data_IF_439315289093
#
_entry.id   IF_439315289093
#
_cell.length_a   1.000
_cell.length_b   1.000
_cell.length_c   1.000
_cell.angle_alpha   90.00
_cell.angle_beta   90.00
_cell.angle_gamma   90.00
#
_symmetry.space_group_name_H-M   'P 1'
#
loop_
_entity.id
_entity.type
_entity.pdbx_description
1 polymer ?
#
# COMPACT_ATOMS: atom_id res chain seq x y z
N UNK A 1 4.32 -27.65 -49.09
CA UNK A 1 3.75 -27.39 -47.71
C UNK A 1 4.12 -26.64 -47.11
N UNK A 2 4.32 -25.36 -47.33
CA UNK A 2 5.68 -24.59 -46.25
C UNK A 2 4.72 -23.63 -45.31
N UNK A 3 3.49 -24.01 -45.60
CA UNK A 3 2.82 -23.35 -44.53
C UNK A 3 2.71 -22.69 -43.09
N UNK A 4 3.36 -24.29 -42.27
CA UNK A 4 3.35 -24.58 -41.52
C UNK A 4 4.67 -24.28 -40.49
N UNK A 5 5.87 -23.90 -40.86
CA UNK A 5 6.15 -23.35 -39.70
C UNK A 5 6.72 -22.03 -39.32
N UNK A 6 6.11 -20.76 -40.50
CA UNK A 6 6.16 -19.69 -39.71
C UNK A 6 4.83 -19.05 -38.85
N UNK A 7 3.69 -20.00 -39.46
CA UNK A 7 2.33 -20.33 -38.98
C UNK A 7 2.16 -20.41 -37.52
N UNK A 8 3.05 -22.35 -37.40
CA UNK A 8 3.58 -22.69 -35.71
C UNK A 8 4.23 -21.56 -34.90
N UNK A 9 4.89 -21.23 -35.60
CA UNK A 9 6.28 -20.63 -34.68
C UNK A 9 5.25 -19.29 -34.06
N UNK A 10 4.23 -18.55 -34.97
CA UNK A 10 3.87 -17.55 -34.41
C UNK A 10 2.59 -17.86 -33.47
N UNK A 11 1.66 -18.77 -33.81
CA UNK A 11 0.86 -19.31 -32.69
C UNK A 11 1.41 -19.72 -31.08
N UNK A 12 3.02 -20.22 -31.73
CA UNK A 12 3.52 -20.93 -30.37
C UNK A 12 3.95 -19.68 -29.88
N UNK A 13 4.01 -18.34 -30.08
CA UNK A 13 4.61 -17.18 -29.47
C UNK A 13 3.29 -16.52 -28.93
N UNK A 14 2.56 -16.17 -29.96
CA UNK A 14 0.99 -16.21 -29.10
C UNK A 14 0.33 -16.70 -27.86
N UNK A 15 0.60 -18.00 -28.21
CA UNK A 15 0.40 -18.96 -26.70
C UNK A 15 1.51 -18.64 -25.37
N UNK A 16 2.42 -18.76 -25.85
CA UNK A 16 3.67 -18.21 -25.04
C UNK A 16 3.31 -16.86 -24.19
N UNK A 17 3.55 -15.67 -25.22
CA UNK A 17 2.78 -14.21 -24.39
C UNK A 17 1.55 -14.57 -23.88
N UNK A 18 0.20 -15.38 -24.00
CA UNK A 18 -0.79 -15.48 -23.03
C UNK A 18 -0.52 -16.52 -21.81
N UNK A 19 0.35 -17.23 -21.61
CA UNK A 19 1.42 -17.85 -20.61
C UNK A 19 1.72 -17.02 -20.09
N UNK A 20 2.25 -16.07 -20.00
CA UNK A 20 2.88 -14.83 -19.12
C UNK A 20 2.07 -13.82 -18.40
N UNK A 21 0.58 -13.99 -18.91
CA UNK A 21 -0.19 -13.24 -17.84
C UNK A 21 -0.95 -14.00 -17.11
N UNK A 22 0.15 -14.16 -16.35
CA UNK A 22 -0.74 -15.07 -14.98
C UNK A 22 -1.32 -13.96 -13.69
N UNK A 23 -1.99 -14.06 -13.93
CA UNK A 23 -2.73 -13.05 -12.25
C UNK A 23 -1.84 -13.60 -11.75
N UNK A 24 -1.14 -12.50 -11.13
CA UNK A 24 -0.47 -12.72 -9.21
C UNK A 24 -1.48 -12.69 -8.88
N UNK A 25 -2.13 -13.48 -8.22
CA UNK A 25 -3.26 -13.81 -6.77
C UNK A 25 -2.00 -13.13 -6.08
N UNK A 26 -1.59 -12.15 -5.63
CA UNK A 26 -1.23 -12.33 -4.21
C UNK A 26 -1.87 -13.20 -3.34
N UNK A 27 -1.59 -14.33 -2.92
CA UNK A 27 -2.11 -15.37 -1.86
C UNK A 27 -2.32 -14.05 -0.76
N UNK A 28 -3.85 -13.69 -0.61
CA UNK A 28 -4.10 -12.44 0.90
C UNK A 28 -3.90 -13.31 1.83
N UNK A 29 -2.59 -12.61 2.66
CA UNK A 29 -1.90 -13.40 3.26
C UNK A 29 -3.67 -12.96 4.95
N UNK A 30 -3.52 -14.40 5.25
CA UNK A 30 -4.60 -14.84 6.10
C UNK A 30 -4.54 -13.81 7.50
N UNK A 31 -4.94 -13.36 7.60
CA UNK A 31 -5.00 -12.17 8.65
C UNK A 31 -5.50 -13.25 9.67
N UNK A 32 -4.71 -13.16 11.23
CA UNK A 32 -5.22 -13.62 12.17
C UNK A 32 -6.17 -12.67 13.31
N UNK A 33 -5.86 -11.21 13.49
CA UNK A 33 -6.28 -10.42 14.12
C UNK A 33 -7.02 -9.42 13.53
N UNK A 34 -6.68 -9.40 12.02
CA UNK A 34 -7.51 -8.40 11.19
C UNK A 34 -8.40 -8.61 9.94
N UNK A 35 -8.94 -8.09 9.53
CA UNK A 35 -10.13 -8.54 8.90
C UNK A 35 -9.40 -8.16 7.45
N UNK A 36 -9.44 -6.77 7.27
CA UNK A 36 -9.02 -5.38 6.16
C UNK A 36 -8.64 -4.75 6.64
N UNK A 37 -8.14 -3.59 5.63
CA UNK A 37 -7.56 -1.93 5.68
C UNK A 37 -7.17 -2.00 4.59
N UNK A 38 -8.33 -0.46 4.59
CA UNK A 38 -8.50 0.01 3.21
C UNK A 38 -7.60 1.12 3.00
N UNK A 39 -6.79 1.58 2.46
CA UNK A 39 -5.71 2.34 2.46
C UNK A 39 -5.92 3.33 1.30
N UNK A 40 -5.83 4.96 1.58
CA UNK A 40 -5.85 5.81 0.55
C UNK A 40 -4.66 6.81 0.27
N UNK A 41 -4.15 7.26 -0.35
CA UNK A 41 -3.28 8.33 -0.57
C UNK A 41 -3.54 9.38 -1.99
N UNK A 42 -3.52 10.74 -1.39
CA UNK A 42 -4.38 11.66 -2.66
C UNK A 42 -3.51 12.64 -2.73
N UNK A 43 -3.40 13.95 -3.59
CA UNK A 43 -3.29 14.80 -3.26
C UNK A 43 -3.25 15.96 -4.42
N UNK A 44 -4.02 16.80 -4.00
CA UNK A 44 -4.56 18.04 -4.39
C UNK A 44 -4.04 18.76 -5.75
N UNK A 45 -4.18 19.34 -5.83
CA UNK A 45 -4.14 20.47 -7.23
C UNK A 45 -3.33 21.47 -6.32
N UNK A 46 -3.56 21.46 -5.30
CA UNK A 46 -3.11 22.66 -4.63
C UNK A 46 -2.08 22.25 -3.93
N UNK A 47 -1.54 20.68 -3.52
CA UNK A 47 -0.89 20.04 -3.06
C UNK A 47 -1.30 19.64 -1.68
N UNK A 48 -2.13 19.31 -1.40
CA UNK A 48 -2.77 18.97 0.00
C UNK A 48 -2.82 17.51 0.12
N UNK A 49 -2.04 17.07 0.37
CA UNK A 49 -1.97 15.30 0.44
C UNK A 49 -2.68 14.83 1.80
N UNK A 50 -3.60 13.61 1.61
CA UNK A 50 -4.26 13.07 2.62
C UNK A 50 -4.18 11.57 2.34
N UNK A 51 -3.43 11.02 3.71
CA UNK A 51 -3.37 9.54 3.57
C UNK A 51 -4.89 8.98 4.74
N UNK A 52 -5.78 8.12 4.39
CA UNK A 52 -6.29 7.56 5.09
C UNK A 52 -6.16 5.75 5.32
N UNK A 53 -6.32 5.13 6.87
CA UNK A 53 -6.88 3.97 6.74
C UNK A 53 -7.87 3.58 7.73
N UNK A 54 -8.70 2.97 7.08
CA UNK A 54 -10.05 2.17 7.32
C UNK A 54 -9.68 0.95 7.67
N UNK A 55 -9.85 0.32 8.73
CA UNK A 55 -9.67 -1.29 9.26
C UNK A 55 -11.19 -1.56 10.12
N UNK A 56 -11.25 -2.94 9.75
CA UNK A 56 -11.77 -3.81 10.45
C UNK A 56 -11.06 -5.12 10.74
N UNK A 57 -11.07 -5.35 12.21
CA UNK A 57 -10.07 -6.02 13.16
C UNK A 57 -11.55 -7.80 13.07
N UNK A 58 -10.54 -8.92 13.62
CA UNK A 58 -11.83 -9.83 14.32
C UNK A 58 -11.84 -9.87 15.77
N UNK A 59 -12.71 -9.86 15.85
CA UNK A 59 -13.60 -9.39 17.33
C UNK A 59 -13.11 -10.44 18.21
N UNK A 60 -12.97 -11.59 18.00
CA UNK A 60 -12.26 -12.85 18.41
C UNK A 60 -10.98 -12.95 19.08
N UNK A 61 -10.01 -12.53 18.26
CA UNK A 61 -8.80 -12.17 18.63
C UNK A 61 -7.91 -10.91 19.00
N UNK A 62 -8.45 -9.99 18.32
CA UNK A 62 -7.97 -8.42 18.23
C UNK A 62 -7.89 -8.20 19.99
N UNK A 63 -6.91 -7.29 19.86
CA UNK A 63 -6.31 -6.77 21.05
C UNK A 63 -6.13 -5.07 20.66
N UNK A 64 -5.35 -4.61 19.49
CA UNK A 64 -5.00 -3.65 19.17
C UNK A 64 -4.44 -3.30 17.68
N UNK A 65 -4.99 -2.40 17.37
CA UNK A 65 -3.86 -1.33 16.13
C UNK A 65 -2.94 -0.84 16.58
N UNK A 66 -2.09 -0.62 15.75
CA UNK A 66 -1.26 0.05 15.59
C UNK A 66 -0.33 0.52 13.80
N UNK A 67 -0.67 1.70 13.69
CA UNK A 67 -0.23 2.54 12.23
C UNK A 67 0.47 3.45 12.49
N UNK A 68 1.60 2.72 11.59
CA UNK A 68 3.01 3.62 11.57
C UNK A 68 2.92 4.52 9.40
N UNK A 69 2.57 5.72 9.52
CA UNK A 69 2.19 6.59 8.46
C UNK A 69 3.11 7.59 7.85
N UNK A 70 4.40 7.27 6.93
CA UNK A 70 4.96 8.82 6.25
C UNK A 70 4.77 8.60 5.02
N UNK A 71 5.23 9.79 4.39
CA UNK A 71 5.19 10.06 2.94
C UNK A 71 6.54 10.55 2.94
N UNK A 72 6.98 10.23 1.68
CA UNK A 72 7.91 10.50 1.07
C UNK A 72 8.14 10.96 -0.56
N UNK A 73 9.33 11.88 -0.53
CA UNK A 73 9.23 12.69 -1.65
C UNK A 73 10.64 12.03 -2.68
N UNK A 74 9.83 11.44 -3.95
CA UNK A 74 11.02 11.38 -4.89
C UNK A 74 12.30 12.24 -5.46
N UNK A 75 13.49 12.33 -5.06
CA UNK A 75 14.10 12.60 -5.83
C UNK A 75 15.00 11.88 -7.61
N UNK A 76 16.20 12.50 -7.83
CA UNK A 76 16.83 12.06 -8.98
C UNK A 76 16.26 10.50 -9.37
N UNK A 77 14.87 10.68 -9.77
CA UNK A 77 14.23 9.54 -9.91
C UNK A 77 14.25 7.75 -9.31
N UNK A 78 14.90 7.88 -7.98
CA UNK A 78 15.27 6.91 -7.58
C UNK A 78 15.40 6.63 -5.90
N UNK A 79 15.52 8.10 -5.51
CA UNK A 79 15.90 8.01 -4.30
C UNK A 79 14.43 8.91 -3.21
N UNK A 80 14.18 7.88 -2.59
CA UNK A 80 13.19 8.54 -1.36
C UNK A 80 13.50 8.79 -0.16
N UNK A 81 12.74 10.19 0.20
CA UNK A 81 12.99 10.77 1.21
C UNK A 81 12.28 11.34 1.97
N UNK A 82 11.55 10.96 3.51
CA UNK A 82 10.75 11.51 4.12
C UNK A 82 10.41 12.68 4.05
N UNK A 83 9.36 13.49 3.97
CA UNK A 83 8.66 14.56 4.30
C UNK A 83 8.96 14.94 5.62
N UNK A 84 8.52 15.65 6.27
CA UNK A 84 8.50 16.64 7.36
C UNK A 84 6.84 16.50 7.34
N UNK A 85 6.82 16.40 8.47
CA UNK A 85 5.39 16.54 8.62
C UNK A 85 5.05 16.77 10.03
N UNK A 86 5.99 16.77 10.97
CA UNK A 86 5.78 17.95 12.51
C UNK A 86 6.00 16.75 13.68
N UNK A 87 5.93 15.37 13.07
CA UNK A 87 6.13 14.17 14.22
C UNK A 87 7.72 13.90 13.66
N UNK A 88 7.91 13.37 15.32
CA UNK A 88 9.06 12.45 15.51
C UNK A 88 9.48 11.80 14.06
N UNK A 89 10.51 11.11 13.89
CA UNK A 89 10.98 11.09 13.05
C UNK A 89 10.08 11.18 11.43
N UNK A 90 9.14 11.55 11.13
CA UNK A 90 8.62 12.44 10.12
C UNK A 90 7.39 11.04 9.81
N UNK A 91 7.09 10.61 11.03
CA UNK A 91 6.13 9.53 10.66
C UNK A 91 5.01 9.78 11.99
N UNK A 92 3.70 9.74 11.60
CA UNK A 92 2.33 9.38 12.40
C UNK A 92 2.12 8.46 12.79
N UNK A 93 1.95 7.79 14.14
CA UNK A 93 1.64 7.21 14.62
C UNK A 93 0.32 7.13 15.34
N UNK A 94 -0.57 6.59 14.83
CA UNK A 94 -2.09 6.09 15.46
C UNK A 94 -1.82 4.41 15.97
N UNK A 95 -2.99 4.54 16.92
CA UNK A 95 -3.40 3.69 17.60
C UNK A 95 -4.31 3.35 18.46
N UNK A 96 -5.15 2.07 18.23
CA UNK A 96 -6.47 2.63 18.95
C UNK A 96 -7.16 0.60 19.38
N UNK A 97 -7.98 0.38 20.24
CA UNK A 97 -8.00 -0.92 20.86
C UNK A 97 -9.69 -1.70 20.25
N UNK A 98 -10.38 -0.67 19.20
CA UNK A 98 -11.20 -0.62 18.66
C UNK A 98 -11.11 -1.38 17.45
N UNK A 99 -12.34 -2.57 17.27
CA UNK A 99 -12.55 -3.77 16.05
C UNK A 99 -12.49 -3.00 14.69
N UNK A 100 -13.15 -1.93 14.76
CA UNK A 100 -12.97 -1.07 14.01
C UNK A 100 -12.82 0.47 13.87
N UNK A 101 -12.32 1.18 12.71
CA UNK A 101 -12.11 2.62 12.74
C UNK A 101 -11.21 3.02 11.56
N UNK A 102 -11.08 5.04 11.68
CA UNK A 102 -10.37 5.00 10.59
C UNK A 102 -8.91 6.24 11.21
N UNK A 103 -8.12 6.16 10.64
CA UNK A 103 -7.63 7.39 10.80
C UNK A 103 -6.92 8.34 9.71
N UNK A 104 -6.64 9.54 9.57
CA UNK A 104 -6.67 10.16 8.58
C UNK A 104 -5.84 11.54 9.19
N UNK A 105 -4.60 11.81 8.14
CA UNK A 105 -3.70 12.50 8.37
C UNK A 105 -3.80 13.43 7.35
N UNK A 106 -3.29 14.97 7.33
CA UNK A 106 -3.41 15.92 6.03
C UNK A 106 -1.90 16.79 5.70
N UNK A 107 -1.54 16.95 5.36
CA UNK A 107 -0.04 17.59 4.75
C UNK A 107 -0.03 18.42 3.75
N UNK A 108 0.50 19.63 3.96
CA UNK A 108 0.46 20.02 2.90
C UNK A 108 1.75 20.53 1.95
N UNK A 109 1.77 20.05 0.62
CA UNK A 109 3.35 19.92 0.29
C UNK A 109 3.69 21.13 -0.55
N UNK A 110 4.99 21.45 -0.25
CA UNK A 110 5.63 22.40 -0.39
C UNK A 110 6.09 22.69 -2.55
N UNK A 111 6.26 21.15 -2.44
CA UNK A 111 7.30 21.39 -4.06
C UNK A 111 6.24 20.12 -4.80
N UNK A 112 5.91 20.79 -6.21
CA UNK A 112 5.57 19.44 -7.21
C UNK A 112 6.57 17.94 -7.22
N UNK A 113 5.93 17.29 -7.44
CA UNK A 113 6.58 16.23 -7.75
C UNK A 113 6.00 14.85 -7.41
N UNK A 114 6.70 13.79 -7.26
CA UNK A 114 6.38 12.16 -7.38
C UNK A 114 6.36 11.87 -5.61
N UNK A 115 5.29 11.42 -5.07
CA UNK A 115 5.15 11.23 -3.54
C UNK A 115 4.79 10.07 -3.80
N UNK A 116 4.87 9.56 -2.69
CA UNK A 116 4.56 8.01 -2.25
C UNK A 116 4.14 7.82 -0.84
N UNK A 117 3.07 7.27 0.01
CA UNK A 117 2.93 7.15 1.79
C UNK A 117 3.82 5.79 1.90
N UNK A 118 3.70 5.51 2.58
CA UNK A 118 4.06 3.87 3.34
C UNK A 118 3.29 3.37 4.60
N UNK A 119 2.64 2.49 4.88
CA UNK A 119 1.59 2.26 5.70
C UNK A 119 2.63 1.03 6.36
N UNK A 120 2.69 0.94 7.74
CA UNK A 120 2.99 -0.48 8.56
C UNK A 120 1.86 -0.24 8.94
N UNK A 121 0.68 -1.71 9.00
CA UNK A 121 -0.24 -1.61 10.09
C UNK A 121 0.17 -2.80 10.72
N UNK A 122 -0.23 -2.86 12.00
CA UNK A 122 0.37 -3.87 12.92
C UNK A 122 -0.93 -4.35 13.86
N UNK A 123 -1.74 -5.44 13.45
CA UNK A 123 -2.61 -6.23 13.90
C UNK A 123 -2.05 -6.78 15.23
N UNK A 124 -2.31 -6.72 16.20
CA UNK A 124 -1.99 -7.26 17.79
C UNK A 124 -3.35 -8.03 18.95
N UNK A 125 -3.04 -9.25 19.18
CA UNK A 125 -3.98 -10.22 19.61
C UNK A 125 -3.42 -11.16 20.53
N UNK A 126 -4.41 -12.04 20.82
CA UNK A 126 -4.52 -13.89 21.37
C UNK A 126 -3.87 -14.57 20.33
N UNK A 127 -3.37 -15.77 20.97
CA UNK A 127 -3.59 -16.94 20.15
C UNK A 127 -2.58 -17.00 18.81
N UNK A 128 -2.47 -16.00 18.34
CA UNK A 128 -1.52 -16.50 17.38
C UNK A 128 -0.46 -15.04 16.95
N UNK A 129 0.47 -14.53 16.17
CA UNK A 129 1.55 -13.58 16.19
C UNK A 129 0.46 -12.49 15.54
N UNK A 130 1.11 -11.68 15.76
CA UNK A 130 0.50 -9.98 14.87
C UNK A 130 0.84 -10.14 13.38
N UNK A 131 -0.05 -9.53 13.05
CA UNK A 131 -0.42 -9.66 11.63
C UNK A 131 0.26 -8.22 11.17
N UNK A 132 1.43 -8.35 10.99
CA UNK A 132 1.93 -6.84 9.87
C UNK A 132 1.83 -6.89 8.55
N UNK A 133 1.61 -5.59 8.12
CA UNK A 133 1.00 -5.40 6.96
C UNK A 133 2.03 -4.06 6.38
N UNK A 134 2.68 -4.14 5.43
CA UNK A 134 3.46 -2.71 4.67
C UNK A 134 3.01 -2.77 3.00
N UNK A 135 2.40 -1.06 3.00
CA UNK A 135 1.69 -0.99 1.66
C UNK A 135 2.18 0.48 1.49
N UNK A 136 2.55 0.58 0.21
CA UNK A 136 3.05 1.60 -0.01
C UNK A 136 1.77 2.17 -1.77
N UNK A 137 1.37 3.57 -1.55
CA UNK A 137 0.90 3.75 -2.46
C UNK A 137 1.27 5.67 -3.06
N UNK A 138 1.22 5.52 -4.87
CA UNK A 138 1.95 6.55 -5.08
C UNK A 138 1.24 7.38 -5.66
N UNK A 139 1.49 8.69 -5.60
CA UNK A 139 0.92 9.85 -6.17
C UNK A 139 1.35 11.21 -7.07
N UNK A 140 1.27 11.86 -7.56
CA UNK A 140 1.93 13.18 -8.33
C UNK A 140 1.35 14.14 -7.71
N UNK A 141 2.09 15.39 -7.69
CA UNK A 141 1.43 16.50 -7.37
C UNK A 141 2.31 17.43 -8.58
N UNK A 142 1.45 18.03 -9.38
CA UNK A 142 1.96 18.36 -10.55
C UNK A 142 1.94 20.14 -10.03
#
# INVERSE_FOLDING_TARGET
MTISKKLFVTVLCFFLAISLIVPSYAAEARLSHGISADLLFGITDTGLAEVSVDYIANSTSFTSITVETYIQKRSLGFIWTKVDNGEVDKTWIDSSVEEYGFFVHQLQLEDPGTYRTVFKITFSGTGAEDDVITEKLTAVYE
#
